data_IF_694417258230
#
_entry.id   IF_694417258230
#
_cell.length_a   1.000
_cell.length_b   1.000
_cell.length_c   1.000
_cell.angle_alpha   90.00
_cell.angle_beta   90.00
_cell.angle_gamma   90.00
#
_symmetry.space_group_name_H-M   'P 1'
#
loop_
_entity.id
_entity.type
_entity.pdbx_description
1 polymer ?
#
# COMPACT_ATOMS: atom_id res chain seq x y z
N UNK A 1 -23.05 10.02 10.85
CA UNK A 1 -22.95 9.32 9.81
C UNK A 1 -24.00 9.03 9.16
N UNK A 2 -24.48 9.34 7.41
CA UNK A 2 -25.18 8.98 6.51
C UNK A 2 -24.91 7.24 6.76
N UNK A 3 -25.97 6.38 7.00
CA UNK A 3 -25.83 4.69 6.51
C UNK A 3 -25.06 4.54 5.39
N UNK A 4 -24.35 4.01 4.90
CA UNK A 4 -23.48 3.87 3.48
C UNK A 4 -24.35 2.64 3.13
N UNK A 5 -23.87 2.83 1.59
CA UNK A 5 -24.82 1.73 0.88
C UNK A 5 -23.61 0.81 0.48
N UNK A 6 -22.15 1.19 1.47
CA UNK A 6 -21.15 -0.23 0.89
C UNK A 6 -21.32 -1.06 1.77
N UNK A 7 -20.63 -2.27 1.30
CA UNK A 7 -20.74 -3.72 1.82
C UNK A 7 -19.29 -3.82 1.84
N UNK A 8 -18.63 -4.21 2.66
CA UNK A 8 -17.30 -4.47 3.07
C UNK A 8 -17.07 -6.41 3.17
N UNK A 9 -16.15 -7.04 2.50
CA UNK A 9 -15.72 -8.26 3.00
C UNK A 9 -14.06 -8.08 3.14
N UNK A 10 -14.47 -8.56 4.52
CA UNK A 10 -12.52 -8.92 4.88
C UNK A 10 -12.25 -10.24 4.86
N UNK A 11 -10.78 -10.42 4.17
CA UNK A 11 -10.58 -11.19 4.10
C UNK A 11 -9.04 -11.83 4.96
N UNK A 12 -9.07 -13.22 5.16
CA UNK A 12 -8.02 -13.52 6.25
C UNK A 12 -6.58 -13.55 5.33
N UNK A 13 -5.42 -14.00 5.55
CA UNK A 13 -4.44 -14.73 4.66
C UNK A 13 -4.33 -16.25 4.62
N UNK A 14 -3.35 -16.49 4.40
CA UNK A 14 -3.98 -18.05 4.66
C UNK A 14 -2.73 -18.58 5.23
N UNK A 15 -1.95 -17.62 5.95
CA UNK A 15 -1.35 -18.39 7.46
C UNK A 15 -1.54 -17.85 8.62
N UNK A 16 -1.65 -18.08 9.57
CA UNK A 16 -1.25 -17.51 10.91
C UNK A 16 -0.21 -17.18 10.91
N UNK A 17 -0.11 -15.98 11.61
CA UNK A 17 1.34 -14.99 12.34
C UNK A 17 0.94 -14.66 13.78
N UNK A 18 2.04 -13.59 14.02
CA UNK A 18 1.97 -13.34 14.90
C UNK A 18 1.54 -11.95 14.95
N UNK A 19 1.11 -10.99 15.69
CA UNK A 19 0.41 -9.46 15.39
C UNK A 19 1.75 -8.78 15.00
N UNK A 20 1.49 -7.56 14.68
CA UNK A 20 2.49 -6.78 14.13
C UNK A 20 2.72 -6.03 15.29
N UNK A 21 3.68 -5.51 15.50
CA UNK A 21 4.24 -4.76 17.12
C UNK A 21 2.94 -3.74 16.99
N UNK A 22 2.66 -3.61 18.61
CA UNK A 22 1.69 -3.16 19.18
C UNK A 22 -0.05 -3.18 18.90
N UNK A 23 -0.71 -4.13 18.00
CA UNK A 23 -1.65 -4.80 17.59
C UNK A 23 -2.06 -5.29 18.64
N UNK A 24 -1.18 -6.31 19.03
CA UNK A 24 -1.15 -7.28 20.34
C UNK A 24 -1.77 -6.30 21.91
N UNK A 25 -2.15 -4.98 21.76
CA UNK A 25 -1.89 -4.08 23.39
C UNK A 25 -3.63 -4.28 22.51
N UNK A 26 -4.02 -4.34 21.50
CA UNK A 26 -5.55 -3.71 21.86
C UNK A 26 -6.20 -5.04 20.83
N UNK A 27 -6.00 -5.96 20.44
CA UNK A 27 -6.31 -7.38 20.40
C UNK A 27 -5.50 -8.05 20.22
N UNK A 28 -5.06 -8.97 21.80
CA UNK A 28 -4.48 -9.21 22.73
C UNK A 28 -4.81 -11.03 21.85
N UNK A 29 -6.25 -11.44 22.50
CA UNK A 29 -6.48 -12.50 21.56
C UNK A 29 -6.23 -13.20 20.22
N UNK A 30 -5.83 -12.13 19.08
CA UNK A 30 -5.97 -12.56 17.62
C UNK A 30 -7.09 -13.03 17.40
N UNK A 31 -7.53 -13.94 16.21
CA UNK A 31 -5.97 -14.46 15.45
C UNK A 31 -5.72 -13.40 14.44
N UNK A 32 -4.44 -13.42 14.25
CA UNK A 32 -3.47 -12.69 13.11
C UNK A 32 -3.19 -13.79 11.81
N UNK A 33 -3.13 -13.08 10.77
CA UNK A 33 -2.97 -13.76 9.47
C UNK A 33 -1.95 -12.96 8.60
N UNK A 34 -1.09 -13.51 7.67
CA UNK A 34 -0.18 -13.18 6.92
C UNK A 34 -0.22 -13.91 5.47
N UNK A 35 -0.20 -12.91 4.40
CA UNK A 35 -0.37 -13.81 3.23
C UNK A 35 0.64 -14.27 2.39
N UNK A 36 2.45 -13.97 2.97
CA UNK A 36 3.37 -14.67 2.98
C UNK A 36 4.01 -14.71 4.57
N UNK A 37 5.31 -15.77 4.51
CA UNK A 37 6.07 -15.76 6.19
C UNK A 37 6.92 -14.92 5.31
N UNK A 38 7.49 -15.35 4.10
CA UNK A 38 9.00 -14.27 4.08
C UNK A 38 8.62 -13.80 2.07
N UNK A 39 8.81 -12.53 2.35
CA UNK A 39 8.53 -11.81 1.08
C UNK A 39 9.15 -12.38 -0.14
N UNK A 40 9.23 -13.45 -0.93
CA UNK A 40 10.22 -13.65 -1.97
C UNK A 40 9.57 -13.92 -2.91
N UNK A 41 9.61 -13.59 -4.31
CA UNK A 41 8.53 -13.67 -5.66
C UNK A 41 7.81 -14.39 -5.43
N UNK A 42 8.16 -16.28 -5.65
CA UNK A 42 7.53 -17.13 -5.65
C UNK A 42 6.37 -16.99 -4.25
N UNK A 43 6.75 -16.42 -3.18
CA UNK A 43 5.76 -16.30 -1.75
C UNK A 43 4.72 -15.35 -2.34
N UNK A 44 4.79 -14.32 -3.06
CA UNK A 44 4.10 -13.23 -2.92
C UNK A 44 3.23 -13.73 -4.89
N UNK A 45 3.78 -14.39 -5.56
CA UNK A 45 3.33 -15.01 -6.44
C UNK A 45 1.96 -16.43 -6.39
N UNK A 46 2.14 -17.08 -4.90
CA UNK A 46 1.56 -17.93 -4.42
C UNK A 46 0.31 -17.19 -4.01
N UNK A 47 0.32 -16.19 -3.15
CA UNK A 47 -0.58 -15.60 -2.18
C UNK A 47 -1.60 -14.32 -3.36
N UNK A 48 -0.92 -13.85 -4.72
CA UNK A 48 -1.36 -13.76 -5.47
C UNK A 48 -2.58 -14.79 -6.27
N UNK A 49 -2.60 -15.99 -6.32
CA UNK A 49 -2.88 -16.92 -7.17
C UNK A 49 -4.48 -16.94 -5.80
N UNK A 50 -3.81 -17.23 -4.49
CA UNK A 50 -4.80 -17.83 -3.74
C UNK A 50 -5.79 -16.32 -3.32
N UNK A 51 -5.56 -15.28 -3.82
CA UNK A 51 -6.25 -13.87 -3.67
C UNK A 51 -7.12 -14.34 -4.75
N UNK A 52 -7.14 -14.70 -6.22
CA UNK A 52 -7.44 -14.77 -7.57
C UNK A 52 -8.75 -15.93 -7.08
N UNK A 53 -8.30 -17.10 -6.20
CA UNK A 53 -8.94 -18.10 -6.24
C UNK A 53 -10.45 -17.58 -5.50
N UNK A 54 -10.42 -17.04 -3.85
CA UNK A 54 -10.97 -16.20 -3.28
C UNK A 54 -11.88 -15.00 -4.22
N UNK A 55 -11.69 -14.24 -5.15
CA UNK A 55 -12.38 -13.29 -5.81
C UNK A 55 -13.27 -14.26 -6.75
N UNK A 56 -12.75 -15.13 -7.50
CA UNK A 56 -13.39 -15.69 -8.23
C UNK A 56 -14.66 -17.16 -7.69
N UNK A 57 -14.26 -17.41 -6.67
CA UNK A 57 -15.48 -18.31 -6.04
C UNK A 57 -16.42 -17.04 -5.23
N UNK A 58 -16.19 -16.19 -4.81
CA UNK A 58 -16.94 -15.42 -3.94
C UNK A 58 -18.30 -14.10 -4.39
N UNK A 59 -17.44 -14.28 -5.93
CA UNK A 59 -18.68 -13.58 -6.45
C UNK A 59 -18.82 -13.61 -8.20
N UNK A 60 -20.25 -13.97 -8.29
CA UNK A 60 -20.12 -13.76 -10.24
C UNK A 60 -20.18 -12.75 -10.79
N UNK A 61 -20.09 -11.40 -10.06
CA UNK A 61 -19.74 -9.87 -10.27
C UNK A 61 -18.38 -9.33 -9.77
N UNK A 62 -17.71 -8.99 -10.61
CA UNK A 62 -16.05 -7.93 -9.87
C UNK A 62 -17.14 -6.73 -8.71
N UNK A 63 -15.79 -7.18 -7.93
CA UNK A 63 -15.59 -6.18 -6.71
C UNK A 63 -15.51 -4.68 -7.48
N UNK A 64 -16.63 -3.77 -6.59
CA UNK A 64 -16.52 -2.49 -6.97
C UNK A 64 -14.74 -1.58 -6.67
N UNK A 65 -14.03 -2.15 -5.65
CA UNK A 65 -13.15 -2.26 -5.54
C UNK A 65 -12.36 -2.44 -4.18
N UNK A 66 -11.31 -2.29 -4.03
CA UNK A 66 -10.11 -3.02 -3.04
C UNK A 66 -9.80 -2.02 -2.14
N UNK A 67 -9.74 -1.90 -0.77
CA UNK A 67 -9.48 -1.31 0.18
C UNK A 67 -8.24 -2.27 0.94
N UNK A 68 -7.02 -1.50 0.95
CA UNK A 68 -5.80 -2.02 1.39
C UNK A 68 -4.57 -1.75 1.80
N UNK A 69 -4.20 -1.60 3.28
CA UNK A 69 -3.44 -1.26 4.11
C UNK A 69 -2.07 -1.76 4.15
N UNK A 70 -0.71 -1.09 4.09
CA UNK A 70 0.32 -1.76 4.34
C UNK A 70 0.92 -2.79 3.20
N UNK A 71 1.03 -3.72 4.30
CA UNK A 71 1.03 -5.16 3.45
C UNK A 71 0.16 -5.57 2.40
N UNK A 72 -0.58 -5.28 2.82
CA UNK A 72 -2.22 -5.38 1.68
C UNK A 72 -1.87 -5.03 0.20
N UNK A 73 -1.16 -3.38 0.69
CA UNK A 73 -0.92 -2.79 -0.73
C UNK A 73 0.04 -3.30 -1.56
N UNK A 74 1.15 -3.97 -1.13
CA UNK A 74 1.95 -5.01 -1.62
C UNK A 74 1.10 -5.87 -2.33
N UNK A 75 0.94 -6.81 -1.62
CA UNK A 75 -0.26 -8.00 -2.24
C UNK A 75 -0.91 -7.30 -3.53
N UNK A 76 -1.66 -6.26 -3.37
CA UNK A 76 -2.99 -6.04 -4.75
C UNK A 76 -2.12 -5.58 -5.69
N UNK A 77 -0.94 -4.45 -5.24
CA UNK A 77 -0.06 -4.22 -6.30
C UNK A 77 0.41 -4.97 -7.43
N UNK A 78 1.42 -6.10 -6.58
CA UNK A 78 1.82 -6.98 -7.19
C UNK A 78 0.50 -8.12 -8.32
N UNK A 79 -0.65 -8.39 -7.19
CA UNK A 79 -1.37 -9.32 -8.36
C UNK A 79 -1.95 -8.29 -9.28
N UNK A 80 -2.13 -7.57 -9.61
CA UNK A 80 -2.15 -6.30 -10.59
C UNK A 80 -1.31 -6.65 -11.80
N UNK A 81 0.08 -6.46 -11.38
CA UNK A 81 1.38 -6.48 -12.01
C UNK A 81 1.27 -8.10 -12.78
N UNK A 82 1.62 -8.98 -12.16
CA UNK A 82 1.37 -10.57 -12.78
C UNK A 82 -0.02 -10.46 -13.50
N UNK A 83 -1.14 -10.09 -13.15
CA UNK A 83 -2.70 -10.09 -13.96
C UNK A 83 -2.42 -9.18 -14.95
N UNK A 84 -1.76 -8.24 -15.27
CA UNK A 84 -1.83 -7.74 -16.53
C UNK A 84 -0.78 -8.45 -17.27
N UNK A 85 -0.29 -8.59 -17.11
CA UNK A 85 1.36 -9.45 -17.60
C UNK A 85 0.89 -10.90 -18.26
N UNK A 86 0.25 -11.77 -17.17
CA UNK A 86 -0.04 -13.21 -17.80
C UNK A 86 -1.38 -13.35 -18.55
N UNK A 87 -2.00 -12.25 -18.27
CA UNK A 87 -3.72 -12.45 -18.59
C UNK A 87 -3.75 -11.20 -19.02
N UNK A 88 -3.56 -10.39 -19.92
CA UNK A 88 -3.58 -9.09 -20.48
C UNK A 88 -5.19 -9.14 -21.03
N UNK A 89 -5.56 -9.83 -21.92
CA UNK A 89 -7.36 -10.10 -22.44
C UNK A 89 -8.01 -10.23 -21.03
N UNK A 90 -7.63 -10.67 -19.53
CA UNK A 90 -8.96 -10.94 -18.79
C UNK A 90 -9.22 -9.28 -17.84
N UNK A 91 -10.35 -8.65 -17.66
CA UNK A 91 -10.34 -7.64 -17.06
C UNK A 91 -10.10 -8.31 -15.43
N UNK A 92 -9.46 -7.00 -14.79
CA UNK A 92 -9.31 -7.35 -12.82
C UNK A 92 -10.65 -8.12 -12.40
N UNK A 93 -10.75 -8.90 -11.35
CA UNK A 93 -11.84 -8.90 -10.50
C UNK A 93 -11.87 -7.46 -9.78
N UNK A 94 -11.88 -6.75 -9.87
CA UNK A 94 -11.92 -5.41 -9.21
C UNK A 94 -11.58 -4.33 -9.78
N UNK A 95 -12.70 -3.14 -9.75
CA UNK A 95 -12.82 -2.03 -11.21
C UNK A 95 -11.71 -0.95 -10.32
N UNK A 96 -11.63 -0.54 -8.86
CA UNK A 96 -10.77 0.25 -8.19
C UNK A 96 -9.76 -0.40 -7.24
N UNK A 97 -8.70 0.45 -6.41
CA UNK A 97 -8.01 0.31 -5.41
C UNK A 97 -7.63 1.70 -4.18
N UNK A 98 -8.24 0.91 -3.54
CA UNK A 98 -7.64 2.60 -2.67
C UNK A 98 -6.26 1.46 -1.70
N UNK A 99 -5.46 2.32 -1.73
CA UNK A 99 -3.77 2.03 -1.43
C UNK A 99 -3.18 3.00 0.23
N UNK A 100 -3.21 2.49 1.24
CA UNK A 100 -2.96 3.03 2.15
C UNK A 100 -1.96 3.09 2.96
N UNK A 101 -0.77 4.22 2.87
CA UNK A 101 0.43 3.40 3.49
C UNK A 101 0.96 2.15 2.48
N UNK A 102 0.97 2.06 1.40
CA UNK A 102 1.12 1.04 0.61
C UNK A 102 3.15 0.94 0.08
N UNK A 103 3.45 0.26 -1.25
CA UNK A 103 4.56 0.60 -1.81
C UNK A 103 4.75 -0.56 -2.94
N UNK A 104 5.51 -0.44 -3.54
CA UNK A 104 5.86 -1.41 -4.79
C UNK A 104 6.88 -2.81 -3.70
N UNK A 105 6.57 -3.68 -4.77
CA UNK A 105 7.65 -4.58 -4.71
C UNK A 105 8.28 -4.85 -5.66
N UNK A 106 9.61 -4.35 -5.06
CA UNK A 106 11.01 -4.48 -6.31
C UNK A 106 11.72 -5.77 -6.69
N UNK A 107 11.33 -6.82 -6.53
CA UNK A 107 11.90 -8.34 -6.92
C UNK A 107 10.76 -8.24 -7.70
N UNK A 108 9.58 -8.28 -7.82
CA UNK A 108 8.24 -8.16 -8.80
C UNK A 108 8.60 -7.89 -9.83
N UNK A 109 8.30 -6.60 -9.41
CA UNK A 109 8.89 -5.73 -10.73
C UNK A 109 10.21 -6.14 -11.93
N UNK A 110 11.21 -6.40 -11.01
CA UNK A 110 11.75 -6.63 -12.15
C UNK A 110 12.01 -7.74 -12.88
N UNK A 111 10.67 -8.96 -11.94
CA UNK A 111 10.73 -10.41 -12.43
C UNK A 111 9.70 -10.29 -14.18
N UNK A 112 9.21 -8.86 -13.81
CA UNK A 112 8.55 -8.48 -14.84
C UNK A 112 9.01 -7.30 -15.99
N UNK A 113 10.58 -7.70 -15.69
CA UNK A 113 11.32 -6.74 -16.76
C UNK A 113 11.01 -5.14 -16.46
N UNK A 114 11.01 -4.54 -14.93
CA UNK A 114 11.86 -3.55 -14.75
C UNK A 114 12.62 -3.10 -13.91
N UNK A 115 13.47 -2.55 -14.45
CA UNK A 115 15.24 -2.04 -13.72
C UNK A 115 14.51 -1.67 -12.54
N UNK A 116 15.00 -1.79 -11.24
CA UNK A 116 15.58 -1.17 -9.95
C UNK A 116 17.20 -0.69 -9.57
N UNK A 117 16.80 0.87 -9.47
CA UNK A 117 18.33 1.12 -9.20
C UNK A 117 18.82 0.96 -7.82
N UNK A 118 20.53 1.08 -7.61
CA UNK A 118 20.37 0.61 -6.12
C UNK A 118 19.99 1.57 -5.31
N UNK A 119 19.62 2.51 -5.95
CA UNK A 119 19.11 3.69 -4.60
C UNK A 119 17.90 3.78 -4.61
N UNK A 120 17.10 2.72 -5.20
CA UNK A 120 15.54 2.94 -4.82
C UNK A 120 15.92 1.23 -3.95
N UNK A 121 16.52 0.59 -3.75
CA UNK A 121 17.09 -0.56 -3.00
C UNK A 121 17.21 -0.06 -1.60
N UNK A 122 18.11 1.24 -1.45
CA UNK A 122 18.77 1.56 -0.76
C UNK A 122 18.00 2.46 0.41
N UNK A 123 16.96 3.07 -0.56
CA UNK A 123 15.55 3.79 -0.20
C UNK A 123 14.92 3.03 0.50
N UNK A 124 14.31 1.78 0.15
CA UNK A 124 13.52 0.53 0.64
C UNK A 124 14.05 -0.17 1.63
N UNK A 125 15.33 -0.07 1.69
CA UNK A 125 15.87 -0.74 3.30
C UNK A 125 15.96 0.24 4.26
N UNK A 126 16.46 0.99 4.14
CA UNK A 126 16.64 2.26 5.52
C UNK A 126 15.26 2.66 5.58
N UNK A 127 14.21 2.77 4.92
CA UNK A 127 12.90 3.49 5.44
C UNK A 127 12.19 1.88 5.78
N UNK A 128 12.13 0.87 5.43
CA UNK A 128 11.59 -0.30 5.88
C UNK A 128 12.43 -0.91 7.57
N UNK A 129 13.91 -0.45 7.76
CA UNK A 129 14.37 0.08 9.15
C UNK A 129 13.83 0.73 9.73
N UNK A 130 13.91 2.24 9.76
CA UNK A 130 12.76 3.33 10.10
C UNK A 130 11.69 2.78 10.75
N UNK A 131 10.84 2.02 9.76
CA UNK A 131 9.38 1.78 10.17
C UNK A 131 9.53 1.14 11.34
N UNK A 132 10.23 -0.49 11.12
CA UNK A 132 10.57 -0.99 12.32
C UNK A 132 10.95 -0.69 13.75
N UNK A 133 11.80 0.22 13.43
CA UNK A 133 12.59 1.20 14.98
C UNK A 133 11.05 2.13 15.42
N UNK A 134 10.13 2.37 14.81
CA UNK A 134 9.60 3.58 15.18
C UNK A 134 8.02 2.68 15.40
N UNK A 135 7.78 1.56 14.86
CA UNK A 135 7.04 0.42 15.17
C UNK A 135 7.18 -0.56 16.52
N UNK A 136 8.38 -0.47 17.30
CA UNK A 136 8.84 -1.32 17.97
C UNK A 136 8.50 -1.26 19.58
N UNK A 137 8.28 -2.39 19.88
CA UNK A 137 7.74 -2.10 21.81
C UNK A 137 8.23 -0.80 22.73
N UNK A 138 9.76 -0.95 22.65
CA UNK A 138 10.65 0.10 23.34
C UNK A 138 10.11 1.21 22.34
N UNK A 139 9.75 1.52 20.72
CA UNK A 139 8.94 2.98 20.49
C UNK A 139 7.96 3.28 21.05
N UNK A 140 6.91 2.26 21.26
CA UNK A 140 5.03 2.43 21.98
C UNK A 140 6.05 2.63 23.21
N UNK A 141 6.50 2.33 23.85
CA UNK A 141 6.59 2.24 25.34
C UNK A 141 7.45 4.00 25.88
N UNK A 142 8.36 3.85 25.23
CA UNK A 142 8.89 5.19 25.29
C UNK A 142 8.15 6.78 24.63
N UNK A 143 7.35 6.21 23.59
CA UNK A 143 6.42 7.65 22.96
C UNK A 143 5.56 7.59 22.56
N UNK A 144 4.40 6.39 22.96
CA UNK A 144 3.47 6.56 22.48
C UNK A 144 3.25 6.54 21.11
N UNK A 145 1.69 7.46 21.36
CA UNK A 145 1.55 7.71 20.14
C UNK A 145 2.22 8.72 19.67
N UNK A 146 2.87 9.83 19.87
CA UNK A 146 3.71 10.67 19.47
C UNK A 146 4.62 10.16 18.67
N UNK A 147 5.33 8.56 18.33
CA UNK A 147 5.72 8.03 17.63
C UNK A 147 5.60 8.10 16.21
N UNK A 148 3.84 8.53 15.58
CA UNK A 148 3.48 8.19 14.55
C UNK A 148 3.13 10.34 13.89
N UNK A 149 3.88 11.16 14.96
CA UNK A 149 3.69 12.66 14.55
C UNK A 149 4.80 13.34 14.43
N UNK A 150 6.12 13.23 15.00
CA UNK A 150 7.25 13.44 15.07
C UNK A 150 8.45 12.80 14.03
N UNK A 151 8.66 13.42 13.47
CA UNK A 151 9.88 12.38 12.74
C UNK A 151 11.14 12.21 13.24
N UNK A 152 11.82 11.56 13.01
CA UNK A 152 13.11 10.88 13.78
C UNK A 152 13.01 10.81 15.63
N UNK A 153 11.92 11.70 15.96
CA UNK A 153 11.96 11.17 17.80
C UNK A 153 11.89 10.19 18.15
N UNK A 154 11.61 9.08 17.77
CA UNK A 154 12.10 7.66 17.87
C UNK A 154 13.38 6.74 18.12
N UNK A 155 14.46 7.46 17.52
CA UNK A 155 15.49 6.72 17.17
C UNK A 155 15.58 5.86 15.91
N UNK A 156 14.83 6.44 15.49
CA UNK A 156 14.57 6.18 13.94
C UNK A 156 15.76 7.29 13.22
N UNK A 157 17.22 6.77 12.04
CA UNK A 157 18.02 7.54 11.49
C UNK A 157 17.47 8.54 10.81
N UNK A 158 17.31 9.58 11.11
CA UNK A 158 16.54 10.70 9.97
C UNK A 158 16.90 10.52 8.97
N UNK A 159 15.77 10.14 8.14
CA UNK A 159 15.79 10.05 6.66
C UNK A 159 15.70 11.19 5.58
N UNK A 160 15.26 12.21 6.89
CA UNK A 160 15.60 14.02 5.81
C UNK A 160 14.77 13.92 4.88
N UNK A 161 13.57 13.26 4.95
CA UNK A 161 12.64 13.33 3.94
C UNK A 161 11.49 14.66 3.75
N UNK A 162 12.25 15.54 2.90
CA UNK A 162 10.96 16.65 2.86
C UNK A 162 9.70 16.42 2.09
N UNK A 163 8.42 15.72 2.72
CA UNK A 163 7.14 15.55 2.56
C UNK A 163 6.33 16.64 1.46
N UNK A 164 6.69 17.69 1.89
CA UNK A 164 6.44 18.89 0.39
C UNK A 164 7.47 18.64 -0.36
N UNK A 165 8.70 18.25 -1.07
CA UNK A 165 9.54 18.56 -1.96
C UNK A 165 8.79 18.01 -2.99
N UNK A 166 8.96 18.60 -4.17
CA UNK A 166 8.32 18.24 -5.41
C UNK A 166 8.68 16.94 -5.78
N UNK A 167 7.95 16.10 -6.55
CA UNK A 167 8.57 14.59 -6.84
C UNK A 167 8.66 14.87 -8.73
N UNK A 168 9.82 14.68 -8.99
CA UNK A 168 10.24 14.29 -10.51
C UNK A 168 10.02 12.65 -10.60
N UNK A 169 8.81 12.69 -11.96
CA UNK A 169 8.45 11.05 -12.33
C UNK A 169 9.71 10.49 -12.90
N UNK A 170 10.84 11.31 -13.06
CA UNK A 170 12.16 10.29 -13.89
C UNK A 170 12.64 9.79 -12.48
N UNK A 171 12.50 10.38 -11.12
CA UNK A 171 13.47 10.29 -10.38
C UNK A 171 12.65 10.00 -8.72
N UNK A 172 11.56 8.73 -8.46
CA UNK A 172 10.96 8.73 -7.55
C UNK A 172 11.48 7.60 -6.56
N UNK A 173 12.55 8.83 -5.92
CA UNK A 173 13.20 7.99 -4.96
C UNK A 173 14.25 6.78 -5.75
N UNK A 174 15.05 6.99 -6.47
CA UNK A 174 15.55 5.90 -7.40
C UNK A 174 14.83 5.34 -8.35
N UNK A 175 13.54 5.35 -8.58
CA UNK A 175 12.57 4.63 -9.40
C UNK A 175 12.60 5.76 -10.18
N UNK A 176 12.50 5.53 -11.57
CA UNK A 176 12.65 6.06 -12.88
C UNK A 176 10.83 5.75 -13.15
N UNK A 177 9.99 6.28 -13.20
CA UNK A 177 8.92 6.09 -13.32
C UNK A 177 8.13 6.22 -15.06
N UNK A 178 9.22 6.83 -15.82
CA UNK A 178 9.19 7.21 -17.09
C UNK A 178 9.99 6.37 -18.06
N UNK A 179 10.61 5.55 -17.63
CA UNK A 179 11.01 4.18 -17.99
C UNK A 179 10.14 2.57 -18.17
N UNK A 180 9.19 3.34 -17.12
CA UNK A 180 8.35 1.58 -17.12
C UNK A 180 7.36 1.09 -17.88
N UNK A 181 7.77 0.04 -18.42
CA UNK A 181 6.85 -1.04 -19.46
C UNK A 181 5.50 -0.24 -19.46
N UNK A 182 4.54 -0.52 -20.37
CA UNK A 182 3.90 0.23 -19.94
C UNK A 182 2.67 -0.60 -19.55
N UNK A 183 2.47 -1.89 -19.86
CA UNK A 183 1.95 -3.15 -19.19
C UNK A 183 2.25 -3.46 -17.85
N UNK A 184 3.04 -3.09 -17.52
CA UNK A 184 2.88 -2.56 -16.13
C UNK A 184 2.45 -1.59 -15.03
N UNK A 185 1.95 -0.48 -16.12
CA UNK A 185 1.37 0.96 -15.24
C UNK A 185 0.07 0.30 -15.02
N UNK A 186 -0.28 0.84 -13.49
CA UNK A 186 -1.87 -0.10 -12.98
C UNK A 186 -2.80 1.41 -13.47
N UNK A 187 -3.76 0.70 -15.13
CA UNK A 187 -4.30 1.51 -15.44
C UNK A 187 -5.83 1.58 -15.29
N UNK A 188 -6.12 1.35 -13.73
CA UNK A 188 -7.66 1.45 -13.04
C UNK A 188 -7.64 2.50 -11.77
N UNK A 189 -8.24 3.05 -12.14
CA UNK A 189 -8.73 3.67 -10.48
C UNK A 189 -8.27 3.87 -9.17
N UNK A 190 -7.29 4.76 -8.65
CA UNK A 190 -6.42 4.44 -8.10
C UNK A 190 -6.49 5.41 -6.81
N UNK A 191 -6.43 5.04 -5.51
CA UNK A 191 -6.68 6.32 -4.19
C UNK A 191 -5.37 6.34 -3.89
N UNK A 192 -4.09 7.09 -3.33
CA UNK A 192 -3.15 7.27 -2.40
C UNK A 192 -3.20 7.98 -1.41
N UNK A 193 -3.38 6.99 -0.12
CA UNK A 193 -3.58 7.86 0.77
C UNK A 193 -2.31 7.41 1.67
N UNK A 194 -1.30 8.49 2.49
CA UNK A 194 0.02 8.20 3.02
C UNK A 194 -0.06 9.34 3.99
N UNK A 195 1.12 8.99 5.21
CA UNK A 195 1.35 10.08 6.18
C UNK A 195 2.47 11.11 5.86
N UNK A 196 2.26 12.20 5.95
CA UNK A 196 3.20 13.27 5.98
C UNK A 196 4.13 12.96 6.83
N UNK A 197 4.28 12.12 7.59
CA UNK A 197 5.56 11.67 8.31
C UNK A 197 5.84 10.91 8.98
N UNK A 198 5.20 9.68 7.64
CA UNK A 198 5.35 7.62 7.30
C UNK A 198 7.25 7.69 6.94
N UNK A 199 7.86 6.92 7.47
CA UNK A 199 8.80 6.11 7.10
C UNK A 199 8.69 5.73 5.78
N UNK A 200 7.82 5.78 5.05
CA UNK A 200 7.84 4.38 3.89
C UNK A 200 6.89 5.57 3.15
N UNK A 201 7.07 6.76 3.30
CA UNK A 201 6.26 7.99 2.29
C UNK A 201 7.41 7.68 0.98
N UNK A 202 8.78 7.57 1.02
CA UNK A 202 8.97 7.07 -0.51
C UNK A 202 8.58 5.86 -1.44
N UNK A 203 8.40 5.11 -0.70
CA UNK A 203 7.26 3.38 -1.13
C UNK A 203 5.93 4.12 -1.82
N UNK A 204 5.27 5.12 -0.86
CA UNK A 204 3.95 5.25 -1.28
C UNK A 204 3.64 6.42 -2.71
N UNK A 205 4.97 7.28 -2.30
CA UNK A 205 5.00 8.21 -4.00
C UNK A 205 5.41 7.08 -5.14
N UNK A 206 6.30 6.29 -4.80
CA UNK A 206 6.84 5.09 -5.43
C UNK A 206 5.83 3.92 -5.93
N UNK A 207 5.02 3.71 -5.84
CA UNK A 207 3.98 2.80 -6.25
C UNK A 207 2.31 4.18 -6.56
N UNK A 208 2.57 5.43 -6.08
CA UNK A 208 1.59 6.22 -6.86
C UNK A 208 2.25 6.46 -8.04
N UNK A 209 3.46 6.57 -8.44
CA UNK A 209 4.07 6.93 -9.71
C UNK A 209 3.96 6.18 -10.69
N UNK A 210 3.58 5.05 -10.42
CA UNK A 210 3.24 3.73 -11.41
C UNK A 210 1.99 3.52 -11.62
N UNK A 211 1.26 3.95 -11.35
CA UNK A 211 -0.29 4.15 -11.37
C UNK A 211 -0.03 5.37 -12.69
N UNK A 212 -1.64 4.96 -13.76
CA UNK A 212 -2.05 5.94 -14.52
C UNK A 212 -2.19 7.35 -13.97
N UNK A 213 -1.69 8.40 -14.31
CA UNK A 213 -1.49 9.42 -13.89
C UNK A 213 -3.38 9.89 -13.36
N UNK A 214 -4.06 9.80 -15.21
CA UNK A 214 -5.53 10.70 -15.10
C UNK A 214 -6.21 10.04 -14.58
N UNK A 215 -5.92 8.87 -13.94
CA UNK A 215 -6.93 7.69 -12.98
C UNK A 215 -6.27 7.93 -11.73
N UNK A 216 -5.70 8.51 -11.35
CA UNK A 216 -5.21 8.70 -10.16
C UNK A 216 -5.43 10.01 -8.83
N UNK A 217 -6.09 9.65 -7.22
CA UNK A 217 -6.39 10.71 -6.76
C UNK A 217 -5.01 10.42 -5.20
N UNK A 218 -4.95 11.38 -4.83
CA UNK A 218 -4.07 11.36 -3.96
C UNK A 218 -4.40 12.10 -2.46
N UNK A 219 -4.04 11.35 -1.04
CA UNK A 219 -4.50 12.10 0.08
C UNK A 219 -3.40 12.16 1.02
N UNK A 220 -2.71 12.90 1.47
CA UNK A 220 -1.55 13.36 2.41
C UNK A 220 -2.07 13.43 3.69
N UNK A 221 -2.22 12.75 5.22
CA UNK A 221 -2.53 13.04 6.77
C UNK A 221 -1.81 13.05 6.98
N UNK A 222 -1.62 14.23 8.04
CA UNK A 222 -0.61 14.98 8.77
C UNK A 222 -0.15 13.53 10.13
N UNK A 223 -0.31 12.55 9.52
CA UNK A 223 0.45 11.12 10.89
C UNK A 223 1.03 10.72 9.86
N UNK A 224 1.73 9.41 10.64
CA UNK A 224 2.33 8.54 9.76
C UNK A 224 2.16 6.91 9.59
N UNK A 225 2.74 5.73 9.60
CA UNK A 225 2.38 4.55 9.43
C UNK A 225 0.72 4.30 9.75
N UNK A 226 -0.29 4.82 9.95
CA UNK A 226 -1.38 4.11 10.85
C UNK A 226 -2.56 4.87 9.46
N UNK A 227 -3.66 4.34 9.87
CA UNK A 227 -4.97 4.22 9.40
C UNK A 227 -5.59 5.83 10.19
N UNK A 228 -5.80 7.08 9.48
CA UNK A 228 -6.56 8.16 10.44
C UNK A 228 -7.67 7.45 10.77
N UNK A 229 -8.23 8.31 12.04
CA UNK A 229 -9.30 8.23 13.15
C UNK A 229 -9.60 9.50 13.31
N UNK A 230 -8.76 11.07 12.71
CA UNK A 230 -9.89 12.16 13.11
C UNK A 230 -11.13 11.92 12.08
N UNK A 231 -12.39 12.05 12.44
CA UNK A 231 -13.44 12.31 11.95
C UNK A 231 -13.72 12.98 10.25
N UNK A 232 -12.69 14.51 10.32
CA UNK A 232 -11.97 15.03 9.38
C UNK A 232 -11.46 15.09 8.58
N UNK A 233 -10.07 13.80 8.52
CA UNK A 233 -9.82 12.78 7.49
C UNK A 233 -10.42 11.92 7.66
N UNK A 234 -11.19 10.94 8.21
CA UNK A 234 -12.06 9.83 7.59
C UNK A 234 -12.68 10.35 6.49
N UNK A 235 -13.87 11.48 6.76
CA UNK A 235 -14.65 12.10 6.03
C UNK A 235 -13.76 12.92 4.42
N UNK A 236 -12.77 13.04 4.49
CA UNK A 236 -11.69 13.49 3.56
C UNK A 236 -11.69 12.16 2.52
N UNK A 237 -10.99 11.34 2.93
CA UNK A 237 -10.81 9.64 2.57
C UNK A 237 -12.45 9.27 1.94
N UNK A 238 -13.14 9.09 2.81
CA UNK A 238 -14.58 8.78 2.15
C UNK A 238 -15.46 9.32 0.72
N UNK A 239 -15.09 10.58 0.71
CA UNK A 239 -15.08 11.88 -0.37
C UNK A 239 -14.54 11.19 -1.90
N UNK A 240 -12.90 10.78 -1.54
CA UNK A 240 -12.40 10.65 -2.53
C UNK A 240 -12.72 8.61 -2.93
N UNK A 241 -12.53 8.14 -1.90
CA UNK A 241 -13.20 6.61 -2.30
C UNK A 241 -14.63 7.04 -3.26
N UNK A 242 -15.29 8.01 -2.67
CA UNK A 242 -16.31 7.82 -3.92
C UNK A 242 -16.15 8.93 -5.43
N UNK A 243 -15.14 9.41 -4.99
CA UNK A 243 -14.58 10.05 -6.72
C UNK A 243 -14.09 8.87 -7.16
N UNK A 244 -13.13 8.10 -6.64
CA UNK A 244 -12.08 7.29 -7.11
C UNK A 244 -13.63 6.12 -7.98
N UNK A 245 -14.75 5.94 -7.08
CA UNK A 245 -15.33 5.03 -7.57
C UNK A 245 -16.15 5.39 -9.03
N UNK A 246 -16.36 6.83 -9.16
CA UNK A 246 -17.13 7.54 -10.27
C UNK A 246 -16.01 7.66 -11.07
N UNK A 247 -14.54 7.24 -11.41
CA UNK A 247 -13.61 7.21 -12.47
C UNK A 247 -13.84 5.89 -13.16
N UNK A 248 -14.55 4.91 -12.79
CA UNK A 248 -14.65 3.84 -13.35
C UNK A 248 -15.65 3.63 -14.58
N UNK A 249 -16.51 4.81 -14.88
CA UNK A 249 -16.91 4.72 -15.96
C UNK A 249 -16.76 5.85 -17.18
N UNK A 250 -15.48 6.30 -17.19
CA UNK A 250 -14.65 6.83 -18.32
C UNK A 250 -13.39 6.40 -18.99
#
# INVERSE_FOLDING_TARGET
MQPSDHTFHFIDGPFKSKSAAGLDLRYPDGPYYTWWEKATVPAIRDACQHLREYLNQSSPSTYDGIVCFSRGCLLIASYIWFHQVERPTEPLPFKSVVFMCGGPVFPVLEELGMSISDEAREWDRRTKLALRERASKEAILKLGKDRWITPGANGDSDLHLDPSAPIDPSDVFGVDTLRMPQELRINIPTLHVYGRVDPRLPASLQLMYLTESTKRLSYQHEGGHNIPRSSATAEGIARLIDKCAQMIVI
#
